data_IF_170916923517
#
_entry.id   IF_170916923517
#
_cell.length_a   1.000
_cell.length_b   1.000
_cell.length_c   1.000
_cell.angle_alpha   90.00
_cell.angle_beta   90.00
_cell.angle_gamma   90.00
#
_symmetry.space_group_name_H-M   'P 1'
#
loop_
_entity.id
_entity.type
_entity.pdbx_description
1 polymer ?
#
# COMPACT_ATOMS: atom_id res chain seq x y z
N UNK A 1 -2.53 22.66 -9.09
CA UNK A 1 -1.27 21.41 -8.63
C UNK A 1 -2.21 20.52 -8.49
N UNK A 2 -2.56 19.91 -9.74
CA UNK A 2 -2.38 18.35 -9.59
C UNK A 2 -1.46 17.42 -8.05
N UNK A 3 -2.60 17.40 -7.31
CA UNK A 3 -2.07 16.30 -6.34
C UNK A 3 -2.11 14.88 -6.83
N UNK A 4 -1.24 14.52 -7.67
CA UNK A 4 -0.82 12.31 -8.06
C UNK A 4 -0.37 11.82 -6.95
N UNK A 5 -1.48 11.79 -5.63
CA UNK A 5 -0.83 11.09 -4.48
C UNK A 5 -1.48 9.57 -4.90
N UNK A 6 -1.52 9.15 -6.15
CA UNK A 6 -1.73 7.93 -6.34
C UNK A 6 -1.18 7.50 -8.07
N UNK A 7 0.06 6.53 -8.23
CA UNK A 7 0.36 6.48 -9.41
C UNK A 7 -0.68 5.11 -9.66
N UNK A 8 -1.04 5.85 -10.93
CA UNK A 8 -2.56 4.84 -11.70
C UNK A 8 -2.12 3.29 -11.82
N UNK A 9 -1.18 3.03 -12.15
CA UNK A 9 -0.67 1.48 -12.54
C UNK A 9 -0.32 0.83 -11.28
N UNK A 10 0.61 1.45 -10.47
CA UNK A 10 1.47 0.64 -9.45
C UNK A 10 0.63 0.85 -8.05
N UNK A 11 -0.32 1.77 -7.94
CA UNK A 11 -1.71 1.89 -7.06
C UNK A 11 -2.10 0.24 -6.37
N UNK A 12 -2.60 0.11 -7.64
CA UNK A 12 -3.45 -1.22 -7.42
C UNK A 12 -2.76 -2.16 -6.94
N UNK A 13 -1.54 -2.93 -7.24
CA UNK A 13 -0.43 -3.75 -6.53
C UNK A 13 -0.45 -3.31 -5.06
N UNK A 14 -0.03 -2.49 -4.36
CA UNK A 14 -0.13 -2.32 -3.22
C UNK A 14 -1.76 -2.43 -2.23
N UNK A 15 -2.46 -2.57 -2.83
CA UNK A 15 -4.49 -2.39 -2.09
C UNK A 15 -4.00 -4.28 -2.19
N UNK A 16 -3.98 -4.60 -3.49
CA UNK A 16 -3.53 -6.25 -3.17
C UNK A 16 -2.67 -7.10 -2.12
N UNK A 17 -1.50 -6.31 -2.26
CA UNK A 17 -0.36 -6.62 -0.84
C UNK A 17 -1.25 -6.65 0.08
N UNK A 18 -1.75 -5.52 0.42
CA UNK A 18 -2.75 -5.17 1.16
C UNK A 18 -3.84 -6.13 1.85
N UNK A 19 -4.54 -6.94 1.16
CA UNK A 19 -5.69 -7.66 0.73
C UNK A 19 -4.82 -9.32 1.16
N UNK A 20 -3.71 -9.22 0.62
CA UNK A 20 -3.02 -10.82 0.57
C UNK A 20 -2.44 -10.88 2.59
N UNK A 21 -1.58 -9.72 2.48
CA UNK A 21 -1.31 -9.68 4.07
C UNK A 21 -2.08 -10.37 5.52
N UNK A 22 -3.23 -9.73 4.82
CA UNK A 22 -4.46 -10.20 6.12
C UNK A 22 -4.01 -11.76 6.45
N UNK A 23 -3.43 -12.65 5.36
CA UNK A 23 -3.46 -14.37 5.03
C UNK A 23 -2.25 -14.59 5.71
N UNK A 24 -1.14 -13.37 5.34
CA UNK A 24 0.09 -13.53 4.94
C UNK A 24 1.29 -12.29 5.71
N UNK A 25 1.18 -12.16 6.98
CA UNK A 25 1.56 -11.06 7.47
C UNK A 25 3.31 -10.61 6.99
N UNK A 26 3.98 -11.48 6.72
CA UNK A 26 4.83 -11.59 6.13
C UNK A 26 5.17 -10.37 4.90
N UNK A 27 4.54 -10.75 4.43
CA UNK A 27 4.19 -9.35 2.80
C UNK A 27 4.20 -8.11 3.58
N UNK A 28 3.26 -7.58 4.54
CA UNK A 28 3.47 -6.35 5.58
C UNK A 28 5.47 -6.05 5.48
N UNK A 29 6.26 -6.80 6.02
CA UNK A 29 7.44 -6.57 6.45
C UNK A 29 8.34 -6.37 4.86
N UNK A 30 7.81 -7.27 4.20
CA UNK A 30 8.59 -7.21 2.35
C UNK A 30 7.63 -5.90 1.83
N UNK A 31 6.65 -5.38 2.07
CA UNK A 31 5.84 -4.06 1.70
C UNK A 31 6.96 -3.25 2.38
N UNK A 32 7.37 -2.91 3.70
CA UNK A 32 7.81 -1.83 4.14
C UNK A 32 9.12 -1.53 3.85
N UNK A 33 9.92 -2.76 3.34
CA UNK A 33 11.36 -2.54 2.86
C UNK A 33 11.37 -2.22 1.64
N UNK A 34 10.41 -2.98 0.52
CA UNK A 34 10.53 -2.13 -0.79
C UNK A 34 10.17 -0.81 -0.98
N UNK A 35 9.24 0.07 -0.23
CA UNK A 35 8.61 1.41 -0.27
C UNK A 35 9.64 2.03 0.74
N UNK A 36 10.60 1.70 1.25
CA UNK A 36 11.64 2.52 2.40
C UNK A 36 12.65 2.75 1.55
N UNK A 37 13.42 1.39 0.48
CA UNK A 37 14.43 1.10 -0.39
C UNK A 37 13.46 1.98 -1.82
N UNK A 38 12.55 1.91 -2.18
CA UNK A 38 12.00 2.85 -3.18
C UNK A 38 12.04 4.23 -2.53
N UNK A 39 11.63 4.99 -1.87
CA UNK A 39 12.02 6.09 -1.65
C UNK A 39 12.95 6.49 -1.46
N UNK A 40 14.35 5.93 -0.47
CA UNK A 40 15.54 6.44 -0.63
C UNK A 40 15.70 6.41 -2.28
N UNK A 41 15.52 5.84 -3.11
CA UNK A 41 16.16 5.47 -4.52
C UNK A 41 15.77 6.64 -5.09
N UNK A 42 14.15 7.09 -5.24
CA UNK A 42 13.62 8.42 -5.57
C UNK A 42 13.81 9.19 -4.34
N UNK A 43 14.38 9.44 -3.76
CA UNK A 43 14.68 10.95 -2.96
C UNK A 43 14.70 11.60 -4.35
N UNK A 44 14.54 13.09 -3.86
CA UNK A 44 14.59 14.32 -5.07
C UNK A 44 13.99 14.15 -5.56
N UNK A 45 13.53 13.13 -6.70
CA UNK A 45 12.92 13.06 -7.96
C UNK A 45 11.36 12.89 -7.53
N UNK A 46 10.36 12.06 -6.62
CA UNK A 46 9.17 12.08 -6.37
C UNK A 46 9.17 13.05 -5.02
N UNK A 47 7.36 12.98 -5.04
CA UNK A 47 7.33 13.92 -3.82
C UNK A 47 6.71 12.84 -2.79
N UNK A 48 6.77 13.34 -1.23
CA UNK A 48 6.78 12.41 -0.29
C UNK A 48 5.45 11.79 -0.20
N UNK A 49 4.43 12.92 -0.89
CA UNK A 49 3.01 12.59 -0.87
C UNK A 49 2.83 10.93 -1.84
N UNK A 50 3.64 10.36 -2.95
CA UNK A 50 3.82 9.48 -3.66
C UNK A 50 3.81 8.16 -2.29
N UNK A 51 4.42 8.57 -1.26
CA UNK A 51 5.07 7.20 -0.61
C UNK A 51 4.09 7.13 0.36
N UNK A 52 3.13 8.01 0.92
CA UNK A 52 2.05 7.92 1.64
C UNK A 52 0.55 7.67 1.04
N UNK A 53 0.63 7.91 -0.06
CA UNK A 53 -0.44 6.99 -0.75
C UNK A 53 -0.02 5.84 -1.21
N UNK A 54 1.15 5.07 -1.65
CA UNK A 54 1.16 3.73 -1.24
C UNK A 54 0.70 3.24 0.16
N UNK A 55 1.18 3.59 1.11
CA UNK A 55 0.80 3.11 2.27
C UNK A 55 -0.39 3.26 2.49
N UNK A 56 -1.14 4.46 2.09
CA UNK A 56 -2.75 4.31 2.30
C UNK A 56 -3.21 3.18 1.35
N UNK A 57 -3.09 3.04 0.45
CA UNK A 57 -3.42 1.96 -0.52
C UNK A 57 -3.25 1.04 -0.03
N UNK A 58 -2.22 0.28 0.39
CA UNK A 58 -1.72 -1.05 1.49
C UNK A 58 -2.48 -1.08 2.84
N UNK A 59 -2.79 -0.20 3.29
CA UNK A 59 -3.75 0.02 4.44
C UNK A 59 -4.77 -0.36 4.01
N UNK A 60 -5.83 0.58 3.07
CA UNK A 60 -6.99 0.31 2.65
C UNK A 60 -7.02 -0.95 1.94
N UNK A 61 -6.33 -1.84 1.26
CA UNK A 61 -6.52 -3.33 0.65
C UNK A 61 -6.43 -3.77 2.28
N UNK A 62 -5.60 -3.89 3.05
CA UNK A 62 -5.75 -4.68 4.38
C UNK A 62 -7.50 -4.65 5.37
N UNK A 63 -6.79 -3.10 5.32
CA UNK A 63 -8.55 -3.02 6.20
C UNK A 63 -10.28 -3.40 5.24
N UNK A 64 -10.10 -3.20 4.05
CA UNK A 64 -11.21 -3.90 3.09
C UNK A 64 -11.69 -4.82 3.05
N UNK A 65 -10.14 -6.08 3.19
CA UNK A 65 -9.87 -7.57 3.54
C UNK A 65 -11.01 -8.03 5.04
N UNK A 66 -10.19 -7.32 5.84
CA UNK A 66 -10.35 -7.29 7.34
C UNK A 66 -11.92 -7.42 7.49
N UNK A 67 -12.54 -5.64 7.08
CA UNK A 67 -14.13 -5.94 6.97
C UNK A 67 -14.86 -6.79 6.50
N UNK A 68 -14.31 -7.20 4.97
CA UNK A 68 -15.10 -8.17 4.48
C UNK A 68 -15.18 -10.09 4.60
N UNK A 69 -14.26 -9.97 5.56
CA UNK A 69 -14.10 -11.45 6.50
C UNK A 69 -14.95 -11.41 7.62
N UNK A 70 -14.65 -10.36 8.28
CA UNK A 70 -15.77 -10.33 9.38
C UNK A 70 -17.25 -9.80 8.86
N UNK A 71 -17.38 -9.57 8.11
CA UNK A 71 -19.14 -9.71 7.64
C UNK A 71 -19.17 -10.89 6.81
N UNK A 72 -18.67 -11.70 6.78
CA UNK A 72 -18.55 -12.99 5.93
C UNK A 72 -19.02 -14.47 6.89
N UNK A 73 -17.68 -14.24 7.96
CA UNK A 73 -17.48 -15.35 8.96
C UNK A 73 -18.18 -14.77 10.45
N UNK A 74 -18.90 -13.55 10.24
CA UNK A 74 -19.16 -12.92 11.59
C UNK A 74 -20.57 -13.08 11.87
#
# INVERSE_FOLDING_TARGET
>A
MKLEVFDDKRSFGHTIAGAISFFLPVVFIIFIFYEIVEHIYKAGKEKPANFLGDIVEYLFGLGATTLFIRILCG
#
